data_IF_567203672403
#
_entry.id   IF_567203672403
#
_cell.length_a   1.000
_cell.length_b   1.000
_cell.length_c   1.000
_cell.angle_alpha   90.00
_cell.angle_beta   90.00
_cell.angle_gamma   90.00
#
_symmetry.space_group_name_H-M   'P 1'
#
loop_
_entity.id
_entity.type
_entity.pdbx_description
1 polymer ?
#
# COMPACT_ATOMS: atom_id res chain seq x y z
N UNK A 1 -0.06 9.09 -3.60
CA UNK A 1 -1.12 8.07 -1.77
C UNK A 1 -2.29 8.80 -2.34
N UNK A 2 -2.53 9.96 -1.35
CA UNK A 2 -3.83 10.63 -0.79
C UNK A 2 -4.53 10.28 -1.98
N UNK A 3 -4.65 10.48 -3.46
CA UNK A 3 -5.38 10.26 -5.01
C UNK A 3 -5.94 9.07 -4.95
N UNK A 4 -4.92 8.01 -4.18
CA UNK A 4 -5.73 6.42 -4.54
C UNK A 4 -6.68 6.43 -3.12
N UNK A 5 -6.90 7.35 -2.33
CA UNK A 5 -7.66 6.39 -1.38
C UNK A 5 -9.18 5.79 -1.54
N UNK A 6 -9.44 6.41 -2.81
CA UNK A 6 -10.93 5.94 -3.15
C UNK A 6 -10.73 4.18 -3.17
N UNK A 7 -9.86 3.79 -4.11
CA UNK A 7 -8.91 2.76 -4.58
C UNK A 7 -9.23 1.61 -3.16
N UNK A 8 -8.45 2.48 -1.90
CA UNK A 8 -8.19 1.72 -1.14
C UNK A 8 -9.20 0.96 -0.30
N UNK A 9 -9.86 2.24 0.01
CA UNK A 9 -11.40 2.02 0.78
C UNK A 9 -12.49 0.96 -0.03
N UNK A 10 -12.25 0.78 -1.08
CA UNK A 10 -12.75 -0.01 -2.01
C UNK A 10 -12.45 -1.43 -2.16
N UNK A 11 -10.93 -1.31 -1.84
CA UNK A 11 -10.35 -2.69 -1.25
C UNK A 11 -9.97 -2.97 -0.08
N UNK A 12 -11.24 -2.31 0.81
CA UNK A 12 -11.03 -2.80 1.97
C UNK A 12 -9.93 -2.35 2.71
N UNK A 13 -9.07 -1.49 2.40
CA UNK A 13 -7.69 -1.19 3.30
C UNK A 13 -8.16 0.22 4.06
N UNK A 14 -7.90 0.13 5.12
CA UNK A 14 -7.43 1.21 6.16
C UNK A 14 -5.50 1.58 6.45
N UNK A 15 -5.64 2.78 6.03
CA UNK A 15 -4.35 3.20 7.16
C UNK A 15 -4.10 3.10 8.21
N UNK A 16 -3.48 2.34 8.63
CA UNK A 16 -2.85 2.35 10.17
C UNK A 16 -1.57 3.76 10.67
N UNK A 17 -0.39 3.28 9.85
CA UNK A 17 0.64 4.18 9.64
C UNK A 17 1.04 4.74 8.29
N UNK A 18 1.69 5.87 8.70
CA UNK A 18 2.41 6.53 7.31
C UNK A 18 3.95 6.72 7.99
N UNK A 19 5.07 6.02 7.23
CA UNK A 19 6.37 6.06 8.46
C UNK A 19 7.02 6.60 7.13
N UNK A 20 8.31 7.35 7.99
CA UNK A 20 9.57 7.26 6.73
C UNK A 20 10.92 6.70 7.63
N UNK A 21 11.42 5.96 6.98
CA UNK A 21 12.69 5.28 7.26
C UNK A 21 13.25 5.98 7.82
N UNK A 22 14.50 5.53 9.00
CA UNK A 22 14.98 6.40 9.78
C UNK A 22 16.34 6.14 9.22
N UNK A 23 16.75 5.47 8.45
CA UNK A 23 18.29 5.28 7.99
C UNK A 23 18.16 6.16 6.10
N UNK A 24 16.86 5.63 5.96
CA UNK A 24 16.73 6.62 4.69
C UNK A 24 15.49 7.56 4.38
N UNK A 25 15.91 8.90 4.10
CA UNK A 25 14.52 9.71 4.23
C UNK A 25 13.34 9.50 2.86
N UNK A 26 14.25 9.19 2.16
CA UNK A 26 13.38 8.79 0.83
C UNK A 26 12.38 7.81 0.50
N UNK A 27 12.56 6.78 1.93
CA UNK A 27 11.97 5.67 2.10
C UNK A 27 10.71 5.84 2.99
N UNK A 28 9.55 5.35 2.35
CA UNK A 28 8.31 5.35 2.78
C UNK A 28 7.39 4.50 2.99
N UNK A 29 7.66 3.91 4.38
CA UNK A 29 6.51 2.38 4.63
C UNK A 29 5.41 2.55 4.92
N UNK A 30 3.95 2.46 4.16
CA UNK A 30 2.75 2.11 4.61
C UNK A 30 2.32 0.96 5.20
N UNK A 31 1.63 1.05 6.74
CA UNK A 31 1.41 0.26 7.02
C UNK A 31 -0.69 0.26 6.75
N UNK A 32 -1.13 -0.71 6.32
CA UNK A 32 -2.22 -0.96 6.01
C UNK A 32 -3.20 -1.84 6.96
N UNK A 33 -4.25 -1.53 7.63
CA UNK A 33 -5.10 -2.94 7.77
C UNK A 33 -5.99 -3.42 6.58
N UNK A 34 -6.48 -4.63 6.82
CA UNK A 34 -6.89 -4.76 5.52
C UNK A 34 -8.13 -5.85 5.51
N UNK A 35 -9.20 -6.10 5.24
CA UNK A 35 -10.64 -6.52 5.78
C UNK A 35 -10.35 -7.57 4.70
N UNK A 36 -9.92 -7.80 4.14
CA UNK A 36 -10.06 -9.00 2.66
C UNK A 36 -8.40 -8.72 1.90
N UNK A 37 -7.35 -9.67 2.45
CA UNK A 37 -6.23 -10.07 1.95
C UNK A 37 -6.31 -10.51 0.31
N UNK A 38 -7.14 -10.66 -0.36
CA UNK A 38 -6.89 -10.97 -1.49
C UNK A 38 -7.68 -10.02 -2.19
N UNK A 39 -8.68 -9.17 -2.29
CA UNK A 39 -8.59 -8.03 -2.28
C UNK A 39 -7.39 -7.07 -2.48
N UNK A 40 -6.92 -6.84 -1.02
CA UNK A 40 -5.68 -6.13 -1.11
C UNK A 40 -4.60 -6.50 -2.00
N UNK A 41 -4.54 -7.94 -2.58
CA UNK A 41 -3.32 -8.31 -3.47
C UNK A 41 -4.04 -8.59 -4.69
N UNK A 42 -5.01 -8.11 -4.99
CA UNK A 42 -5.75 -7.61 -6.30
C UNK A 42 -5.36 -5.63 -6.80
N UNK A 43 -5.85 -5.43 -5.80
CA UNK A 43 -5.32 -3.12 -5.85
C UNK A 43 -3.89 -3.47 -5.70
N UNK A 44 -2.96 -4.19 -4.78
CA UNK A 44 -1.19 -4.27 -5.12
C UNK A 44 -0.56 -4.55 -6.55
N UNK A 45 -1.55 -5.52 -7.08
CA UNK A 45 -0.96 -6.15 -8.77
C UNK A 45 -1.94 -5.16 -9.76
N UNK A 46 -2.61 -3.88 -9.65
CA UNK A 46 -3.44 -3.36 -10.51
C UNK A 46 -2.55 -2.42 -11.38
N UNK A 47 -2.87 -1.91 -12.49
CA UNK A 47 -1.96 -1.13 -13.23
C UNK A 47 -2.48 0.37 -13.07
N UNK A 48 -3.25 0.62 -12.21
CA UNK A 48 -3.73 1.54 -11.73
C UNK A 48 -3.14 2.26 -10.71
N UNK A 49 -2.82 1.45 -9.46
CA UNK A 49 -2.22 1.53 -8.99
C UNK A 49 -0.26 2.21 -9.05
N UNK A 50 -0.28 0.93 -10.03
CA UNK A 50 1.34 1.47 -10.62
C UNK A 50 1.28 3.11 -11.17
N UNK A 51 0.31 3.37 -11.78
CA UNK A 51 0.22 4.59 -12.73
C UNK A 51 0.43 5.76 -11.55
N UNK A 52 -0.80 5.65 -10.38
CA UNK A 52 -0.19 6.28 -9.05
C UNK A 52 0.68 6.57 -8.44
N UNK A 53 1.73 5.50 -8.27
CA UNK A 53 2.45 5.45 -8.52
C UNK A 53 3.74 6.06 -8.91
N UNK A 54 3.99 5.81 -9.94
CA UNK A 54 4.80 6.91 -11.33
C UNK A 54 4.44 8.20 -11.02
N UNK A 55 3.08 8.47 -11.03
CA UNK A 55 2.93 9.88 -11.01
C UNK A 55 3.25 10.82 -9.32
N UNK A 56 3.46 10.06 -8.38
CA UNK A 56 3.56 10.59 -7.15
C UNK A 56 5.25 10.50 -7.10
N UNK A 57 6.24 9.61 -7.99
CA UNK A 57 7.49 10.00 -8.38
C UNK A 57 8.21 8.79 -7.88
N UNK A 58 7.65 7.58 -7.41
CA UNK A 58 8.13 5.91 -6.80
C UNK A 58 9.01 5.72 -7.92
N UNK A 59 10.10 5.60 -7.57
CA UNK A 59 11.48 5.52 -8.94
C UNK A 59 11.29 3.64 -8.71
N UNK A 60 10.60 2.84 -8.22
CA UNK A 60 10.90 1.47 -8.55
C UNK A 60 9.38 0.87 -8.24
N UNK A 61 9.73 -0.28 -8.02
CA UNK A 61 8.98 -1.51 -7.62
C UNK A 61 8.94 -1.49 -5.99
N UNK A 62 7.72 -0.81 -5.08
CA UNK A 62 7.75 -0.98 -3.88
C UNK A 62 7.79 -2.57 -3.70
N UNK A 63 8.22 -2.57 -2.35
CA UNK A 63 8.74 -4.09 -1.47
C UNK A 63 6.39 -3.93 -0.94
N UNK A 64 6.20 -5.34 -1.16
CA UNK A 64 4.78 -5.56 -0.71
C UNK A 64 4.65 -6.76 0.27
N UNK A 65 4.44 -6.65 1.42
CA UNK A 65 4.27 -7.68 2.27
C UNK A 65 3.15 -7.83 2.61
N UNK A 66 2.63 -9.00 2.84
CA UNK A 66 0.94 -9.01 3.18
C UNK A 66 1.03 -10.44 4.09
N UNK A 67 0.03 -10.03 5.43
CA UNK A 67 1.02 -10.34 6.99
C UNK A 67 -0.27 -10.22 6.90
N UNK A 68 -0.68 -11.67 8.04
CA UNK A 68 -2.24 -12.13 8.78
C UNK A 68 -1.26 -13.21 10.25
N UNK A 69 -2.26 -12.48 10.89
CA UNK A 69 -2.37 -12.58 12.60
C UNK A 69 -2.35 -14.33 13.01
N UNK A 70 -1.03 -14.62 13.26
CA UNK A 70 -1.10 -16.03 13.93
C UNK A 70 -2.48 -16.41 14.39
N UNK A 71 -2.95 -17.43 13.93
CA UNK A 71 -4.36 -18.54 14.23
C UNK A 71 -5.52 -17.48 13.54
N UNK A 72 -5.41 -17.01 12.91
CA UNK A 72 -6.94 -16.65 12.89
C UNK A 72 -7.83 -17.67 11.84
#
# INVERSE_FOLDING_TARGET
FDSDVPNQRAAGLTVRHVLRGADDPQEVVVLFEAEDLGRARALAGSDELRKIMQEAGVLGPPDMHFLETPGA
#
